data_IF_773245111448
#
_entry.id   IF_773245111448
#
_cell.length_a   1.000
_cell.length_b   1.000
_cell.length_c   1.000
_cell.angle_alpha   90.00
_cell.angle_beta   90.00
_cell.angle_gamma   90.00
#
_symmetry.space_group_name_H-M   'P 1'
#
loop_
_entity.id
_entity.type
_entity.pdbx_description
1 polymer ?
#
# COMPACT_ATOMS: atom_id res chain seq x y z
N UNK A 1 -23.56 16.11 6.27
CA UNK A 1 -22.77 15.38 6.53
C UNK A 1 -21.74 15.16 6.01
N UNK A 2 -20.29 15.70 6.68
CA UNK A 2 -19.21 15.27 6.06
C UNK A 2 -18.00 14.38 6.65
N UNK A 3 -18.22 13.15 6.38
CA UNK A 3 -17.80 11.97 7.10
C UNK A 3 -16.27 12.22 7.75
N UNK A 4 -15.62 12.41 6.42
CA UNK A 4 -14.00 12.70 6.38
C UNK A 4 -13.73 13.68 6.64
N UNK A 5 -13.94 15.37 6.84
CA UNK A 5 -14.25 16.54 7.36
C UNK A 5 -14.54 16.47 8.88
N UNK A 6 -15.37 16.13 9.57
CA UNK A 6 -15.42 15.57 11.02
C UNK A 6 -15.01 15.16 11.65
N UNK A 7 -14.18 14.24 11.37
CA UNK A 7 -12.89 13.65 11.59
C UNK A 7 -11.80 14.02 12.06
N UNK A 8 -11.45 15.02 11.03
CA UNK A 8 -10.08 15.73 11.02
C UNK A 8 -10.32 16.78 11.62
N UNK A 9 -11.30 17.37 11.69
CA UNK A 9 -11.78 18.33 12.64
C UNK A 9 -11.72 17.90 14.43
N UNK A 10 -11.94 16.98 14.29
CA UNK A 10 -12.16 16.31 15.73
C UNK A 10 -10.74 15.41 15.94
N UNK A 11 -9.47 15.81 15.28
CA UNK A 11 -8.25 15.10 15.28
C UNK A 11 -8.07 13.96 15.45
N UNK A 12 -9.36 12.46 15.25
CA UNK A 12 -9.48 11.44 14.97
C UNK A 12 -8.99 10.72 13.60
N UNK A 13 -8.79 11.54 12.49
CA UNK A 13 -8.11 11.03 11.46
C UNK A 13 -7.05 12.78 11.38
N UNK A 14 -5.88 12.41 10.96
CA UNK A 14 -4.42 13.26 10.43
C UNK A 14 -4.69 13.06 8.88
N UNK A 15 -4.18 14.29 8.80
CA UNK A 15 -3.84 14.07 6.67
C UNK A 15 -2.46 14.08 6.64
N UNK A 16 -1.90 14.00 6.10
CA UNK A 16 -0.74 14.51 5.50
C UNK A 16 -0.49 14.14 3.91
N UNK A 17 -0.51 15.51 3.19
CA UNK A 17 0.04 15.45 1.87
C UNK A 17 0.84 14.71 1.65
N UNK A 18 0.75 13.67 0.51
CA UNK A 18 1.97 12.60 -0.11
C UNK A 18 1.90 13.03 -1.29
N UNK A 19 3.23 13.22 -2.04
CA UNK A 19 3.23 13.23 -3.35
C UNK A 19 2.96 12.05 -4.51
N UNK A 20 1.56 12.50 -5.27
CA UNK A 20 1.19 11.31 -6.32
C UNK A 20 2.21 9.96 -6.42
N UNK A 21 3.36 10.56 -6.68
CA UNK A 21 4.97 9.51 -6.74
C UNK A 21 4.92 8.38 -5.32
N UNK A 22 4.76 8.79 -4.26
CA UNK A 22 5.41 8.04 -3.06
C UNK A 22 3.93 7.93 -2.84
N UNK A 23 2.60 7.41 -3.27
CA UNK A 23 1.68 7.20 -2.40
C UNK A 23 1.38 5.61 -2.54
N UNK A 24 1.84 5.03 -1.67
CA UNK A 24 2.01 3.28 -1.88
C UNK A 24 0.81 2.89 -2.07
N UNK A 25 -0.81 3.33 -1.70
CA UNK A 25 -2.14 3.19 -1.98
C UNK A 25 -2.57 2.91 -3.98
N UNK A 26 -1.22 3.51 -4.69
CA UNK A 26 -1.34 3.83 -5.83
C UNK A 26 -1.32 1.97 -6.34
N UNK A 27 -0.10 1.51 -5.71
CA UNK A 27 -0.52 -0.54 -5.89
C UNK A 27 -1.47 -0.77 -6.03
N UNK A 28 -2.25 -0.47 -5.36
CA UNK A 28 -3.79 -1.17 -5.24
C UNK A 28 -4.74 -0.57 -6.26
N UNK A 29 -4.46 0.27 -6.90
CA UNK A 29 -5.67 1.71 -7.48
C UNK A 29 -5.19 1.91 -8.33
N UNK A 30 -4.34 1.60 -9.02
CA UNK A 30 -3.64 1.68 -10.21
C UNK A 30 -2.96 0.71 -11.03
N UNK A 31 -3.00 0.90 -12.43
CA UNK A 31 -2.42 0.33 -13.42
C UNK A 31 -0.97 1.29 -13.58
N UNK A 32 0.27 0.92 -12.61
CA UNK A 32 1.93 1.66 -12.81
C UNK A 32 2.49 0.73 -13.77
N UNK A 33 3.29 1.66 -14.29
CA UNK A 33 4.84 1.42 -15.03
C UNK A 33 5.71 0.29 -14.14
N UNK A 34 6.06 -1.03 -14.80
CA UNK A 34 6.82 -1.42 -14.02
C UNK A 34 8.00 -1.09 -13.28
N UNK A 35 8.50 -0.04 -12.85
CA UNK A 35 9.98 0.82 -12.83
C UNK A 35 9.45 1.15 -11.37
N UNK A 36 7.66 1.99 -11.27
CA UNK A 36 7.39 2.33 -10.74
C UNK A 36 6.88 1.32 -9.73
N UNK A 37 5.93 0.54 -10.56
CA UNK A 37 5.47 -1.13 -9.09
C UNK A 37 6.82 -1.66 -7.91
N UNK A 38 7.94 -1.72 -9.17
CA UNK A 38 9.00 -1.94 -8.14
C UNK A 38 9.33 -0.96 -7.13
N UNK A 39 9.67 0.11 -7.38
CA UNK A 39 9.99 0.81 -6.41
C UNK A 39 9.11 0.95 -5.21
N UNK A 40 7.83 0.74 -5.47
CA UNK A 40 7.12 0.67 -4.27
C UNK A 40 6.59 -0.26 -3.75
N UNK A 41 6.99 -1.52 -4.23
CA UNK A 41 6.86 -2.83 -3.63
C UNK A 41 8.46 -3.10 -2.88
N UNK A 42 9.20 -2.61 -2.88
CA UNK A 42 10.50 -1.84 -2.48
C UNK A 42 10.24 -1.14 -1.36
N UNK A 43 9.77 -0.60 -0.66
CA UNK A 43 9.66 0.40 0.03
C UNK A 43 8.36 0.19 1.08
N UNK A 44 7.26 -0.41 0.47
CA UNK A 44 6.39 -1.41 1.73
C UNK A 44 7.08 -3.07 2.05
N UNK A 45 8.55 -3.21 1.69
CA UNK A 45 9.23 -4.24 1.99
C UNK A 45 8.35 -5.88 1.81
N UNK A 46 7.65 -5.55 0.32
CA UNK A 46 6.86 -6.79 0.10
C UNK A 46 7.94 -7.66 -0.77
N UNK A 47 8.18 -8.98 -0.56
CA UNK A 47 8.88 -9.96 -1.33
C UNK A 47 7.73 -10.73 -2.15
N UNK A 48 8.36 -11.19 -3.48
CA UNK A 48 7.50 -12.03 -4.13
C UNK A 48 8.52 -13.36 -3.59
N UNK A 49 7.61 -14.15 -3.87
CA UNK A 49 7.43 -15.74 -3.80
C UNK A 49 7.07 -17.00 -4.42
N UNK A 50 8.06 -17.78 -4.86
CA UNK A 50 7.97 -18.63 -5.77
C UNK A 50 7.27 -19.92 -5.44
N UNK A 51 6.17 -20.21 -6.19
CA UNK A 51 4.83 -21.47 -5.57
C UNK A 51 5.58 -22.14 -4.43
N UNK A 52 6.76 -22.80 -4.76
CA UNK A 52 7.07 -23.53 -3.82
C UNK A 52 7.12 -22.84 -2.08
N UNK A 53 8.13 -21.57 -2.05
CA UNK A 53 8.16 -20.83 -1.16
C UNK A 53 6.10 -20.56 -0.57
N UNK A 54 5.16 -20.19 -1.24
CA UNK A 54 3.96 -20.22 -1.11
C UNK A 54 3.26 -21.63 -0.37
N UNK A 55 3.41 -22.79 -0.73
CA UNK A 55 3.44 -24.09 -0.50
C UNK A 55 3.94 -24.14 0.73
N UNK A 56 4.75 -23.81 1.32
CA UNK A 56 5.63 -24.19 2.21
C UNK A 56 4.53 -23.21 3.74
N UNK A 57 4.41 -22.44 3.10
CA UNK A 57 3.94 -21.16 4.23
C UNK A 57 2.31 -22.12 4.24
N UNK A 58 1.63 -21.71 3.30
CA UNK A 58 0.33 -22.78 3.42
C UNK A 58 0.35 -23.81 4.35
N UNK A 59 1.38 -25.07 4.13
CA UNK A 59 1.49 -26.07 5.24
C UNK A 59 2.23 -25.59 6.42
N UNK A 60 2.39 -24.52 6.77
CA UNK A 60 3.18 -24.04 8.08
C UNK A 60 2.06 -23.43 9.02
N UNK A 61 0.88 -23.39 8.93
CA UNK A 61 -0.11 -22.83 9.71
C UNK A 61 -0.83 -24.12 10.24
#
# INVERSE_FOLDING_TARGET
YHFIKEHVEKGTIELYFVKTDYQLAGIFTKALPANRFNYLVRHLGMRSLSPKELERLAKSQ
#
